data_IF_985982153086
#
_entry.id   IF_985982153086
#
_cell.length_a   1.000
_cell.length_b   1.000
_cell.length_c   1.000
_cell.angle_alpha   90.00
_cell.angle_beta   90.00
_cell.angle_gamma   90.00
#
_symmetry.space_group_name_H-M   'P 1'
#
loop_
_entity.id
_entity.type
_entity.pdbx_description
1 polymer ?
#
# COMPACT_ATOMS: atom_id res chain seq x y z
N UNK A 1 15.58 -12.93 -27.48
CA UNK A 1 14.24 -12.70 -28.51
C UNK A 1 13.80 -14.34 -27.74
N UNK A 2 13.51 -14.54 -26.18
CA UNK A 2 13.45 -16.00 -26.01
C UNK A 2 11.87 -15.98 -26.61
N UNK A 3 11.51 -17.25 -26.76
CA UNK A 3 10.06 -17.67 -27.46
C UNK A 3 9.83 -19.04 -26.32
N UNK A 4 9.42 -18.94 -25.61
CA UNK A 4 8.93 -19.98 -24.63
C UNK A 4 7.98 -20.72 -25.40
N UNK A 5 8.31 -22.04 -25.58
CA UNK A 5 6.40 -23.34 -26.06
C UNK A 5 6.13 -23.88 -25.20
N UNK A 6 5.48 -24.18 -24.84
CA UNK A 6 4.49 -24.61 -23.72
C UNK A 6 3.93 -25.59 -24.21
N UNK A 7 4.17 -26.99 -24.22
CA UNK A 7 3.97 -28.49 -24.60
C UNK A 7 2.72 -29.07 -23.43
N UNK A 8 1.77 -28.88 -23.75
CA UNK A 8 0.44 -29.11 -22.97
C UNK A 8 0.49 -30.64 -22.68
N UNK A 9 0.13 -31.31 -21.65
CA UNK A 9 0.08 -32.75 -21.47
C UNK A 9 -1.67 -33.51 -21.41
N UNK A 10 -1.71 -34.28 -21.87
CA UNK A 10 -3.06 -34.91 -22.03
C UNK A 10 -3.60 -35.10 -21.33
N UNK A 11 -3.24 -34.66 -19.40
CA UNK A 11 -3.57 -34.71 -18.65
C UNK A 11 -4.30 -33.94 -17.82
N UNK A 12 -3.83 -32.57 -18.35
CA UNK A 12 -4.87 -31.78 -17.64
C UNK A 12 -6.13 -31.54 -18.73
N UNK A 13 -6.27 -31.92 -19.79
CA UNK A 13 -7.46 -31.52 -20.29
C UNK A 13 -8.76 -32.46 -19.73
N UNK A 14 -8.17 -33.51 -19.19
CA UNK A 14 -9.67 -34.56 -18.25
C UNK A 14 -10.14 -33.27 -17.34
N UNK A 15 -9.57 -32.75 -16.11
CA UNK A 15 -9.88 -31.61 -15.12
C UNK A 15 -10.55 -30.36 -15.83
N UNK A 16 -10.86 -30.31 -16.93
CA UNK A 16 -11.37 -28.86 -17.44
C UNK A 16 -13.22 -29.56 -18.00
N UNK A 17 -13.51 -31.18 -17.88
CA UNK A 17 -14.74 -31.42 -18.66
C UNK A 17 -15.76 -31.68 -17.28
N UNK A 18 -15.02 -31.76 -15.97
CA UNK A 18 -16.26 -32.13 -15.10
C UNK A 18 -16.94 -31.28 -14.19
N UNK A 19 -16.44 -29.77 -14.22
CA UNK A 19 -16.97 -28.64 -13.52
C UNK A 19 -17.97 -27.94 -14.90
N UNK A 20 -18.01 -28.77 -15.96
CA UNK A 20 -19.47 -28.15 -17.13
C UNK A 20 -20.72 -28.93 -16.76
N UNK A 21 -20.98 -30.19 -15.47
CA UNK A 21 -21.67 -31.21 -16.14
C UNK A 21 -22.45 -30.49 -14.91
N UNK A 22 -21.81 -30.06 -14.03
CA UNK A 22 -22.79 -29.60 -12.10
C UNK A 22 -23.29 -28.63 -12.90
N UNK A 23 -23.00 -27.37 -13.91
CA UNK A 23 -24.03 -26.40 -14.20
C UNK A 23 -25.26 -26.14 -14.49
N UNK A 24 -25.47 -27.86 -14.79
CA UNK A 24 -26.98 -28.17 -15.66
C UNK A 24 -28.04 -28.45 -14.96
N UNK A 25 -27.92 -29.22 -13.76
CA UNK A 25 -28.59 -30.08 -13.13
C UNK A 25 -29.10 -28.72 -11.63
N UNK A 26 -28.29 -27.92 -11.51
CA UNK A 26 -28.90 -26.85 -10.25
C UNK A 26 -29.41 -25.44 -10.97
N UNK A 27 -29.79 -25.56 -12.28
CA UNK A 27 -30.73 -24.68 -13.23
C UNK A 27 -32.16 -24.47 -12.79
N UNK A 28 -33.13 -25.58 -12.58
CA UNK A 28 -34.09 -25.46 -12.45
C UNK A 28 -34.46 -25.32 -10.66
N UNK A 29 -33.44 -25.37 -9.88
CA UNK A 29 -33.94 -25.08 -8.76
C UNK A 29 -33.40 -23.51 -8.27
N UNK A 30 -33.02 -22.87 -9.07
CA UNK A 30 -32.67 -21.55 -8.67
C UNK A 30 -33.82 -20.21 -9.38
N UNK A 31 -34.43 -20.52 -9.67
CA UNK A 31 -35.32 -19.79 -10.54
C UNK A 31 -36.46 -19.56 -9.38
N UNK A 32 -36.36 -19.26 -8.00
CA UNK A 32 -37.31 -19.16 -7.44
C UNK A 32 -37.01 -18.36 -6.20
N UNK A 33 -35.81 -17.85 -6.31
CA UNK A 33 -35.01 -17.23 -5.35
C UNK A 33 -34.44 -15.66 -5.93
N UNK A 34 -34.93 -15.53 -6.97
CA UNK A 34 -34.84 -14.11 -7.50
C UNK A 34 -36.28 -12.99 -7.93
N UNK A 35 -36.54 -13.21 -6.62
CA UNK A 35 -38.03 -12.29 -6.03
C UNK A 35 -37.92 -11.75 -4.82
N UNK A 36 -37.12 -11.23 -4.25
CA UNK A 36 -37.08 -10.78 -3.14
C UNK A 36 -35.71 -9.82 -2.90
N UNK A 37 -35.01 -8.58 -3.63
CA UNK A 37 -34.19 -8.00 -3.21
C UNK A 37 -34.57 -6.76 -3.40
N UNK A 38 -35.82 -6.12 -2.53
CA UNK A 38 -35.77 -4.44 -2.55
C UNK A 38 -34.46 -3.68 -2.07
N UNK A 39 -34.49 -3.22 -3.01
CA UNK A 39 -33.68 -1.46 -2.53
C UNK A 39 -32.35 -1.58 -1.53
N UNK A 40 -31.06 -1.98 -2.07
CA UNK A 40 -29.84 -1.17 -1.88
C UNK A 40 -28.80 -0.97 -2.86
N UNK A 41 -29.03 0.22 -3.83
CA UNK A 41 -28.22 0.80 -4.21
C UNK A 41 -26.73 0.42 -4.02
N UNK A 42 -25.82 -0.21 -4.65
CA UNK A 42 -24.72 -0.47 -4.02
C UNK A 42 -23.71 0.93 -4.17
N UNK A 43 -23.35 1.29 -2.87
CA UNK A 43 -23.01 2.45 -2.37
C UNK A 43 -20.92 1.59 -2.57
N UNK A 44 -20.71 3.29 -3.60
CA UNK A 44 -18.94 2.49 -3.52
C UNK A 44 -18.59 2.29 -1.68
N UNK A 45 -17.72 1.57 -1.97
CA UNK A 45 -17.44 1.58 -0.34
C UNK A 45 -16.54 3.26 0.06
N UNK A 46 -17.10 4.02 0.51
CA UNK A 46 -16.08 4.99 0.97
C UNK A 46 -14.68 4.63 1.39
N UNK A 47 -14.00 5.96 1.04
CA UNK A 47 -12.34 5.36 1.27
C UNK A 47 -12.08 4.86 2.79
N UNK A 48 -11.88 3.61 2.60
CA UNK A 48 -11.78 3.22 4.38
C UNK A 48 -10.73 3.73 4.59
N UNK A 49 -10.16 4.49 5.80
CA UNK A 49 -9.51 5.17 6.68
C UNK A 49 -8.23 4.47 6.55
N UNK A 50 -7.22 4.36 5.81
CA UNK A 50 -5.79 3.60 6.26
C UNK A 50 -5.09 4.09 7.35
N UNK A 51 -5.63 2.76 8.34
CA UNK A 51 -4.68 3.12 9.33
C UNK A 51 -3.43 3.09 9.46
N UNK A 52 -2.25 3.89 9.11
CA UNK A 52 -0.81 4.21 8.83
C UNK A 52 -0.16 3.71 10.37
N UNK A 53 -0.76 3.63 11.10
CA UNK A 53 -0.10 3.05 12.78
C UNK A 53 -0.24 1.12 12.99
N UNK A 54 1.34 0.75 12.69
CA UNK A 54 1.35 -0.41 12.82
C UNK A 54 0.75 -1.67 11.48
N UNK A 55 0.84 -0.85 10.29
CA UNK A 55 0.93 -1.40 9.63
C UNK A 55 1.92 -2.50 9.10
N UNK A 56 2.18 -4.00 8.35
CA UNK A 56 2.77 -4.28 8.51
C UNK A 56 4.36 -3.87 7.05
N UNK A 57 5.82 -4.05 7.75
CA UNK A 57 6.78 -3.21 6.81
C UNK A 57 7.99 -3.83 7.16
N UNK A 58 7.80 -5.17 7.10
CA UNK A 58 8.93 -5.93 7.64
C UNK A 58 9.74 -6.32 6.29
N UNK A 59 8.84 -6.90 5.16
CA UNK A 59 9.42 -6.90 3.78
C UNK A 59 9.16 -5.80 3.06
N UNK A 60 9.71 -6.12 1.60
CA UNK A 60 10.30 -4.88 0.68
C UNK A 60 8.53 -5.00 0.07
N UNK A 61 8.34 -6.08 -0.03
CA UNK A 61 6.65 -6.38 -0.99
C UNK A 61 5.70 -5.70 -0.05
N UNK A 62 5.71 -5.70 1.62
CA UNK A 62 4.65 -5.24 2.52
C UNK A 62 5.02 -3.59 2.62
N UNK A 63 5.63 -3.38 2.07
CA UNK A 63 6.21 -1.82 2.23
C UNK A 63 5.43 -0.99 0.69
N UNK A 64 5.78 -1.70 -0.04
CA UNK A 64 5.31 -1.83 -1.35
C UNK A 64 3.82 -1.70 -1.38
N UNK A 65 3.39 -2.74 -1.32
CA UNK A 65 1.70 -2.86 -0.89
C UNK A 65 1.08 -2.07 -0.09
N UNK A 66 1.94 -0.91 1.21
CA UNK A 66 1.55 -0.24 1.71
C UNK A 66 1.47 1.12 0.79
N UNK A 67 2.35 1.61 0.43
CA UNK A 67 2.45 2.72 -0.48
C UNK A 67 1.64 2.41 -1.41
N UNK A 68 1.11 1.39 -2.10
CA UNK A 68 0.19 1.17 -3.38
C UNK A 68 -1.40 1.54 -3.07
N UNK A 69 -1.30 1.04 -1.46
CA UNK A 69 -2.70 1.44 -0.50
C UNK A 69 -3.22 3.04 -0.64
N UNK A 70 -2.49 3.65 -0.94
CA UNK A 70 -2.46 4.87 -0.95
C UNK A 70 -2.23 5.53 -2.33
N UNK A 71 -2.33 4.61 -3.55
CA UNK A 71 -2.28 5.22 -4.71
C UNK A 71 -0.99 5.22 -5.51
N UNK A 72 0.06 5.48 -4.62
CA UNK A 72 1.57 5.34 -4.96
C UNK A 72 2.04 4.26 -5.90
N UNK A 73 2.80 4.51 -6.99
CA UNK A 73 3.17 3.57 -7.34
C UNK A 73 5.42 3.63 -7.68
N UNK A 74 5.85 2.95 -6.94
CA UNK A 74 6.98 3.04 -7.10
C UNK A 74 8.02 2.32 -7.45
N UNK A 75 8.99 2.42 -7.82
CA UNK A 75 10.40 1.51 -8.16
C UNK A 75 10.28 0.49 -7.22
N UNK A 76 10.36 -0.97 -7.70
CA UNK A 76 10.98 -2.16 -6.77
C UNK A 76 11.57 -2.24 -6.24
N UNK A 77 12.03 -1.63 -5.77
CA UNK A 77 13.17 -1.76 -4.73
C UNK A 77 13.76 -0.45 -4.27
N UNK A 78 13.83 -0.53 -2.78
CA UNK A 78 14.33 0.81 -2.12
C UNK A 78 15.46 1.61 -2.73
N UNK A 79 15.62 3.11 -2.61
CA UNK A 79 17.02 3.59 -3.22
C UNK A 79 17.83 3.89 -2.12
N UNK A 80 17.07 3.76 -0.91
CA UNK A 80 18.18 4.25 0.20
C UNK A 80 17.25 3.17 1.36
N UNK A 81 18.55 2.59 1.95
CA UNK A 81 18.08 2.34 3.71
C UNK A 81 19.00 3.14 4.91
N UNK A 82 18.26 3.74 5.68
CA UNK A 82 18.75 4.21 6.94
C UNK A 82 18.55 3.60 8.23
N UNK A 83 19.48 3.63 9.17
CA UNK A 83 19.16 3.49 10.48
C UNK A 83 18.94 5.00 11.61
N UNK A 84 17.98 4.92 11.84
CA UNK A 84 17.68 6.67 11.94
C UNK A 84 16.77 6.42 13.50
N UNK A 85 17.51 7.22 14.42
CA UNK A 85 17.31 7.07 16.09
C UNK A 85 16.29 8.37 15.92
N UNK A 86 15.03 8.12 16.66
CA UNK A 86 14.19 8.77 16.89
C UNK A 86 14.50 9.10 18.33
N UNK A 87 14.87 10.96 18.11
CA UNK A 87 15.00 12.01 19.74
C UNK A 87 14.22 11.25 20.64
N UNK A 88 14.82 11.61 21.81
CA UNK A 88 13.65 11.62 23.29
C UNK A 88 13.03 12.29 23.65
N UNK A 89 13.54 14.03 23.03
CA UNK A 89 13.26 15.39 23.13
C UNK A 89 12.98 15.60 21.78
N UNK A 90 12.00 16.20 21.18
CA UNK A 90 11.28 16.47 19.89
C UNK A 90 12.46 18.39 20.18
N UNK A 91 12.97 18.34 18.71
CA UNK A 91 13.29 19.99 18.64
C UNK A 91 12.12 20.23 17.62
N UNK A 92 11.93 21.75 17.47
CA UNK A 92 10.92 22.28 16.43
C UNK A 92 11.20 21.47 15.48
N UNK A 93 12.19 21.21 14.89
CA UNK A 93 12.31 20.09 13.51
C UNK A 93 11.56 18.98 13.24
N UNK A 94 11.75 18.15 14.65
CA UNK A 94 11.24 17.58 14.59
C UNK A 94 9.25 17.30 15.42
N UNK A 95 9.40 17.93 15.43
CA UNK A 95 7.81 18.40 16.40
C UNK A 95 7.20 18.33 14.63
N UNK A 96 7.39 19.27 14.03
CA UNK A 96 6.68 19.62 12.39
C UNK A 96 6.88 18.35 11.91
N UNK A 97 7.96 17.87 11.98
CA UNK A 97 8.07 15.96 11.22
C UNK A 97 6.46 15.03 11.90
N UNK A 98 7.15 15.42 12.95
CA UNK A 98 5.90 14.38 13.80
C UNK A 98 4.32 15.11 13.91
N UNK A 99 3.90 16.30 13.21
CA UNK A 99 2.80 16.95 13.30
C UNK A 99 2.59 16.00 11.73
N UNK A 100 3.10 16.16 10.95
CA UNK A 100 2.61 14.88 9.25
C UNK A 100 2.29 13.50 9.98
N UNK A 101 2.90 13.14 10.70
CA UNK A 101 3.18 11.52 11.50
C UNK A 101 1.51 11.47 12.39
N UNK A 102 1.13 12.73 12.88
CA UNK A 102 0.24 12.64 13.80
C UNK A 102 -1.28 12.90 12.48
N UNK A 103 -1.35 13.54 11.71
CA UNK A 103 -2.32 13.69 10.80
C UNK A 103 -2.58 12.59 9.87
N UNK A 104 -1.26 11.49 10.07
CA UNK A 104 -1.89 10.06 9.33
C UNK A 104 -1.82 9.15 10.78
N UNK A 105 -2.06 9.28 11.62
CA UNK A 105 -2.93 8.45 12.72
C UNK A 105 -1.25 7.91 13.23
N UNK A 106 0.14 8.48 12.98
CA UNK A 106 1.15 7.70 13.66
C UNK A 106 1.98 9.18 14.68
N UNK A 107 2.26 8.33 15.65
CA UNK A 107 3.15 9.60 16.43
C UNK A 107 4.78 8.80 17.10
N UNK A 108 5.44 9.51 16.15
CA UNK A 108 7.15 8.83 16.71
C UNK A 108 7.04 9.61 17.88
N UNK A 109 6.83 10.33 19.05
CA UNK A 109 7.06 10.31 20.44
C UNK A 109 6.83 9.01 21.00
N UNK A 110 6.22 8.41 20.42
CA UNK A 110 5.86 6.88 21.42
C UNK A 110 6.94 6.06 21.55
N UNK A 111 8.42 6.26 20.24
CA UNK A 111 9.11 6.12 19.77
C UNK A 111 10.64 6.71 20.33
N UNK A 112 10.19 7.23 20.98
CA UNK A 112 11.47 8.24 21.53
C UNK A 112 12.58 7.68 22.35
N UNK A 113 14.16 7.96 21.52
CA UNK A 113 15.14 7.26 21.40
C UNK A 113 15.21 5.75 20.94
N UNK A 114 14.09 5.11 20.47
CA UNK A 114 14.47 3.79 19.63
C UNK A 114 15.45 4.38 18.30
N UNK A 115 15.90 2.92 17.75
CA UNK A 115 16.30 3.13 16.30
C UNK A 115 15.45 2.12 15.53
N UNK A 116 15.01 3.09 14.43
CA UNK A 116 14.27 2.16 13.53
C UNK A 116 14.90 2.50 12.14
N UNK A 117 14.27 1.89 11.14
CA UNK A 117 14.72 1.92 9.71
C UNK A 117 13.81 2.54 8.98
N UNK A 118 14.42 3.72 8.02
CA UNK A 118 13.70 4.77 7.22
C UNK A 118 14.08 3.81 5.69
N UNK A 119 12.96 3.65 4.87
CA UNK A 119 13.14 2.93 3.46
C UNK A 119 13.04 3.98 2.47
N UNK A 120 13.23 4.33 1.51
CA UNK A 120 12.91 5.60 1.08
C UNK A 120 12.81 4.76 -0.48
N UNK A 121 11.97 4.95 -1.59
CA UNK A 121 11.37 4.34 -2.64
C UNK A 121 11.15 5.81 -3.62
N UNK A 122 11.53 5.46 -5.13
CA UNK A 122 11.29 6.40 -6.19
C UNK A 122 9.41 6.29 -6.37
N UNK A 123 9.09 7.50 -6.30
CA UNK A 123 7.84 7.75 -7.08
C UNK A 123 7.62 7.74 -8.10
N UNK A 124 7.06 7.04 -8.92
CA UNK A 124 6.62 6.98 -10.68
C UNK A 124 5.50 7.84 -10.78
N UNK A 125 4.85 8.04 -10.44
CA UNK A 125 3.57 8.39 -10.69
C UNK A 125 2.75 10.05 -9.86
N UNK A 126 3.78 10.54 -9.25
CA UNK A 126 3.36 11.91 -8.72
C UNK A 126 3.23 12.49 -9.56
N UNK A 127 1.98 13.53 -9.84
CA UNK A 127 1.57 14.52 -10.47
C UNK A 127 3.01 15.68 -10.77
N UNK A 128 2.69 15.82 -11.95
CA UNK A 128 3.81 16.95 -13.19
C UNK A 128 5.12 16.65 -12.37
N UNK A 129 5.84 15.82 -11.80
CA UNK A 129 7.39 15.73 -11.12
C UNK A 129 6.95 14.29 -10.60
N UNK A 130 7.72 13.48 -11.67
CA UNK A 130 8.13 12.01 -10.98
C UNK A 130 9.23 11.64 -10.37
N UNK A 131 10.16 11.98 -11.48
CA UNK A 131 11.90 11.93 -11.18
C UNK A 131 12.36 12.39 -9.79
N UNK A 132 11.43 13.40 -8.95
CA UNK A 132 12.24 14.11 -8.26
C UNK A 132 11.66 13.55 -7.06
N UNK A 133 10.45 12.81 -6.94
CA UNK A 133 9.58 12.64 -5.63
C UNK A 133 10.02 10.98 -5.29
N UNK A 134 10.44 11.22 -3.59
CA UNK A 134 10.58 10.19 -2.62
C UNK A 134 9.40 9.54 -1.88
N UNK A 135 9.24 8.52 -2.07
CA UNK A 135 8.37 7.85 -0.30
C UNK A 135 8.98 7.27 0.64
N UNK A 136 9.05 7.83 1.77
CA UNK A 136 10.10 7.47 3.06
C UNK A 136 8.74 6.73 4.01
N UNK A 137 9.16 5.17 4.14
CA UNK A 137 8.78 4.66 5.46
C UNK A 137 9.51 4.24 6.11
N UNK A 138 9.48 4.89 7.38
CA UNK A 138 9.61 4.54 8.64
C UNK A 138 9.18 3.19 9.79
N UNK A 139 9.77 2.03 9.42
CA UNK A 139 10.06 1.29 10.98
C UNK A 139 10.40 1.14 11.76
N UNK A 140 9.53 0.01 13.10
CA UNK A 140 10.17 -0.44 13.92
C UNK A 140 9.64 -1.14 14.48
N UNK A 141 10.73 -2.95 14.50
CA UNK A 141 10.39 -3.91 15.27
C UNK A 141 9.53 -4.34 13.76
N UNK A 142 9.44 -3.94 12.52
CA UNK A 142 9.29 -4.67 11.69
C UNK A 142 7.59 -3.94 10.98
N UNK A 143 7.35 -3.02 11.78
CA UNK A 143 5.64 -2.64 11.23
C UNK A 143 6.50 -1.05 11.18
N UNK A 144 5.06 -0.10 10.24
CA UNK A 144 5.17 0.76 10.01
C UNK A 144 4.92 1.82 11.05
N UNK A 145 5.44 2.93 11.25
CA UNK A 145 5.62 3.95 12.61
C UNK A 145 5.14 5.04 11.71
N UNK A 146 5.45 6.18 10.85
CA UNK A 146 5.75 6.75 10.21
C UNK A 146 6.03 6.94 8.70
N UNK A 147 6.38 8.03 8.18
CA UNK A 147 6.74 8.34 6.59
C UNK A 147 6.10 9.67 6.29
N UNK A 148 6.39 9.55 4.88
CA UNK A 148 6.15 11.03 4.27
C UNK A 148 6.35 11.07 2.61
N UNK A 149 5.86 11.72 1.64
CA UNK A 149 5.93 11.78 0.35
C UNK A 149 6.68 13.23 0.19
N UNK A 150 7.97 12.97 -0.54
CA UNK A 150 8.65 14.55 -0.72
C UNK A 150 9.39 14.54 -1.99
N UNK A 151 9.81 15.84 -2.49
CA UNK A 151 10.41 16.26 -3.29
C UNK A 151 12.07 16.55 -2.77
N UNK A 152 12.83 15.76 -3.40
CA UNK A 152 14.48 16.14 -3.64
C UNK A 152 15.02 17.74 -4.08
N UNK A 153 14.30 18.60 -4.40
CA UNK A 153 14.59 19.78 -5.04
C UNK A 153 14.44 20.46 -3.87
N UNK A 154 15.03 21.72 -4.12
CA UNK A 154 15.48 22.84 -3.35
C UNK A 154 14.58 23.50 -2.55
N UNK A 155 13.83 23.62 -3.64
CA UNK A 155 12.05 24.42 -2.72
C UNK A 155 10.90 23.37 -2.93
N UNK A 156 10.67 21.97 -2.64
CA UNK A 156 10.48 20.49 -2.55
C UNK A 156 9.46 20.93 -1.61
N UNK A 157 8.54 19.92 -1.31
CA UNK A 157 7.38 19.70 -0.92
C UNK A 157 7.66 18.38 0.38
N UNK A 158 6.92 18.56 1.12
CA UNK A 158 6.75 16.98 1.97
C UNK A 158 5.66 17.01 2.92
N UNK A 159 4.60 15.75 2.67
CA UNK A 159 3.29 15.32 3.11
C UNK A 159 3.32 14.28 3.44
N UNK A 160 1.95 13.81 3.91
CA UNK A 160 2.04 12.28 4.57
C UNK A 160 1.40 11.48 3.51
N UNK A 161 0.79 10.20 3.59
CA UNK A 161 1.24 9.15 2.52
C UNK A 161 -0.35 9.81 1.56
N UNK A 162 -1.17 10.02 2.23
CA UNK A 162 -2.51 10.37 1.29
C UNK A 162 -1.92 12.04 0.21
N UNK A 163 -1.95 11.28 -1.25
CA UNK A 163 -2.03 13.03 -1.74
C UNK A 163 -2.77 13.80 -1.65
N UNK A 164 -2.18 15.23 -1.40
CA UNK A 164 -2.44 16.18 -1.74
C UNK A 164 -3.96 16.80 -2.29
N UNK A 165 -5.26 16.30 -1.74
CA UNK A 165 -6.72 16.74 -2.60
C UNK A 165 -7.36 15.77 -2.58
N UNK A 166 -8.63 16.10 -1.96
CA UNK A 166 -9.53 16.06 -2.24
C UNK A 166 -10.74 17.20 -2.10
#
# INVERSE_FOLDING_TARGET
MFTITWRVTKRQVAAAAAVLVLAFAGGVWLRSALSETDGKAAQAPAPSEIKVEKAAGKTNEQRITFLESFGWQVEPEEEEILEVKIPKELDEVYEKYNEIQKSQGCDLTKYGGKRCKRYTYIVLNYPDQPENVRANIVTYNGKIIGGDVCSVELDGFMHGFAPEGD
#
